data_IF_352335911538
#
_entry.id   IF_352335911538
#
_cell.length_a   1.000
_cell.length_b   1.000
_cell.length_c   1.000
_cell.angle_alpha   90.00
_cell.angle_beta   90.00
_cell.angle_gamma   90.00
#
_symmetry.space_group_name_H-M   'P 1'
#
loop_
_entity.id
_entity.type
_entity.pdbx_description
1 polymer ?
#
# COMPACT_ATOMS: atom_id res chain seq x y z
N UNK A 1 12.28 -6.24 31.74
CA UNK A 1 12.04 -5.30 30.56
C UNK A 1 11.85 -6.30 29.39
N UNK A 2 11.58 -5.36 28.00
CA UNK A 2 11.44 -6.25 26.85
C UNK A 2 12.60 -6.02 26.07
N UNK A 3 12.57 -7.26 25.45
CA UNK A 3 13.03 -7.43 24.21
C UNK A 3 12.51 -7.82 22.91
N UNK A 4 12.86 -7.93 21.93
CA UNK A 4 12.01 -8.12 20.84
C UNK A 4 13.62 -8.48 19.57
N UNK A 5 12.78 -9.22 18.97
CA UNK A 5 13.40 -10.29 17.63
C UNK A 5 13.00 -11.33 17.02
N UNK A 6 13.53 -11.64 15.89
CA UNK A 6 12.64 -12.01 14.70
C UNK A 6 13.53 -13.73 14.56
N UNK A 7 12.61 -15.23 15.01
CA UNK A 7 12.98 -16.08 14.61
C UNK A 7 12.56 -16.52 13.26
N UNK A 8 13.31 -17.36 12.43
CA UNK A 8 13.09 -17.96 11.10
C UNK A 8 12.46 -19.51 11.50
N UNK A 9 12.34 -19.81 10.60
CA UNK A 9 12.20 -21.40 10.74
C UNK A 9 11.30 -22.11 10.90
N UNK A 10 10.04 -21.37 12.02
CA UNK A 10 8.61 -21.48 12.36
C UNK A 10 7.17 -22.11 11.48
N UNK A 11 7.43 -23.43 11.08
CA UNK A 11 6.56 -23.91 9.73
C UNK A 11 5.71 -23.87 10.48
N UNK A 12 4.79 -24.04 11.48
CA UNK A 12 3.59 -24.48 11.77
C UNK A 12 3.29 -24.27 13.34
N UNK A 13 1.92 -24.60 13.46
CA UNK A 13 1.37 -24.00 14.99
C UNK A 13 2.61 -24.87 16.07
N UNK A 14 2.86 -26.10 15.52
CA UNK A 14 3.84 -26.78 16.53
C UNK A 14 5.43 -26.63 16.90
N UNK A 15 5.45 -25.65 16.01
CA UNK A 15 6.95 -25.05 16.20
C UNK A 15 6.78 -23.93 17.01
N UNK A 16 5.70 -22.99 16.60
CA UNK A 16 6.06 -21.98 17.69
C UNK A 16 5.83 -22.82 19.02
N UNK A 17 4.51 -23.60 19.35
CA UNK A 17 5.12 -24.17 21.00
C UNK A 17 5.95 -24.55 21.19
N UNK A 18 7.21 -25.37 20.36
CA UNK A 18 8.32 -25.46 20.47
C UNK A 18 9.33 -24.44 21.02
N UNK A 19 8.91 -23.21 20.33
CA UNK A 19 9.95 -22.01 20.62
C UNK A 19 9.30 -21.12 21.98
N UNK A 20 8.04 -21.33 21.84
CA UNK A 20 7.61 -20.46 22.82
C UNK A 20 8.14 -21.54 24.59
N UNK A 21 8.33 -23.20 24.49
CA UNK A 21 8.48 -24.08 25.27
C UNK A 21 9.78 -23.34 25.59
N UNK A 22 11.07 -23.32 24.38
CA UNK A 22 12.18 -23.10 24.33
C UNK A 22 12.34 -22.01 25.32
N UNK A 23 11.53 -20.97 24.65
CA UNK A 23 12.18 -19.27 25.52
C UNK A 23 11.52 -19.28 27.11
N UNK A 24 10.58 -19.80 27.17
CA UNK A 24 10.08 -19.79 28.32
C UNK A 24 11.12 -20.89 29.95
N UNK A 25 11.96 -21.79 28.97
CA UNK A 25 12.84 -22.36 29.91
C UNK A 25 13.84 -21.15 30.74
N UNK A 26 14.09 -20.07 29.92
CA UNK A 26 15.31 -19.00 30.54
C UNK A 26 14.90 -18.36 31.87
N UNK A 27 15.90 -18.71 32.41
CA UNK A 27 16.05 -18.26 33.86
C UNK A 27 15.16 -16.26 33.91
N UNK A 28 14.28 -16.03 34.87
CA UNK A 28 14.51 -14.89 34.36
C UNK A 28 13.33 -14.11 33.24
N UNK A 29 12.81 -14.75 32.66
CA UNK A 29 11.91 -15.12 31.48
C UNK A 29 10.25 -14.79 32.21
N UNK A 30 9.93 -13.95 32.13
CA UNK A 30 8.37 -13.96 32.36
C UNK A 30 7.22 -13.89 31.80
N UNK A 31 7.10 -13.78 30.39
CA UNK A 31 6.20 -13.75 29.23
C UNK A 31 7.14 -13.77 27.63
N UNK A 32 6.54 -14.67 26.88
CA UNK A 32 6.87 -15.29 25.88
C UNK A 32 5.54 -14.89 24.98
N UNK A 33 5.36 -14.06 23.80
CA UNK A 33 4.55 -13.56 22.77
C UNK A 33 5.52 -14.17 21.45
N UNK A 34 5.44 -15.07 20.88
CA UNK A 34 5.48 -15.59 19.21
C UNK A 34 4.65 -15.03 18.51
N UNK A 35 4.32 -14.54 17.26
CA UNK A 35 3.69 -14.13 15.78
C UNK A 35 4.48 -15.18 14.66
N UNK A 36 3.71 -16.61 14.74
CA UNK A 36 4.01 -17.65 13.75
C UNK A 36 3.74 -17.13 12.35
N UNK A 37 2.91 -15.63 11.67
CA UNK A 37 3.31 -15.73 10.38
C UNK A 37 4.85 -14.33 9.91
N UNK A 38 5.11 -13.63 11.19
CA UNK A 38 5.97 -12.86 10.80
C UNK A 38 7.57 -13.31 11.44
N UNK A 39 7.08 -14.72 12.24
CA UNK A 39 8.24 -15.09 13.63
C UNK A 39 8.63 -13.91 14.33
N UNK A 40 7.88 -12.74 14.88
CA UNK A 40 8.35 -11.57 15.59
C UNK A 40 7.65 -11.88 16.98
N UNK A 41 8.76 -11.77 17.60
CA UNK A 41 9.13 -12.57 19.18
C UNK A 41 9.36 -11.58 20.09
N UNK A 42 8.57 -10.87 20.82
CA UNK A 42 8.46 -9.95 22.67
C UNK A 42 8.91 -11.40 23.57
N UNK A 43 10.02 -10.94 24.16
CA UNK A 43 10.41 -11.43 25.09
C UNK A 43 10.37 -10.87 26.46
N UNK A 44 9.29 -11.14 27.51
CA UNK A 44 9.90 -10.04 28.64
C UNK A 44 10.48 -11.02 29.62
N UNK A 45 12.04 -10.04 30.11
CA UNK A 45 12.74 -10.55 30.91
C UNK A 45 12.95 -9.63 31.87
N UNK A 46 13.65 -10.34 33.09
CA UNK A 46 14.49 -9.41 34.05
C UNK A 46 16.07 -8.97 33.58
N UNK A 47 16.48 -10.00 32.78
CA UNK A 47 17.80 -9.82 32.24
C UNK A 47 18.23 -9.82 31.09
N UNK A 48 19.16 -9.08 30.23
CA UNK A 48 19.34 -9.15 28.61
C UNK A 48 19.56 -10.47 28.58
N UNK A 49 18.91 -11.49 27.76
CA UNK A 49 19.41 -12.32 26.64
C UNK A 49 20.25 -12.29 25.71
N UNK A 50 21.42 -13.10 25.13
CA UNK A 50 21.79 -12.65 23.81
C UNK A 50 20.83 -13.49 22.77
N UNK A 51 21.13 -13.47 21.89
CA UNK A 51 20.52 -13.66 21.02
C UNK A 51 21.22 -15.28 20.19
N UNK A 52 22.49 -15.03 20.52
CA UNK A 52 22.96 -15.83 20.45
C UNK A 52 22.82 -17.56 21.49
N UNK A 53 22.84 -16.90 22.62
CA UNK A 53 22.24 -18.13 23.70
C UNK A 53 21.02 -18.62 23.25
N UNK A 54 20.19 -17.70 22.61
CA UNK A 54 18.69 -17.85 21.94
C UNK A 54 18.65 -19.08 21.05
N UNK A 55 19.45 -18.85 20.15
CA UNK A 55 19.67 -19.51 19.16
C UNK A 55 20.10 -20.93 19.27
N UNK A 56 21.06 -20.90 20.36
CA UNK A 56 21.75 -22.16 20.63
C UNK A 56 20.80 -23.24 21.85
N UNK A 57 20.04 -22.61 21.93
CA UNK A 57 18.98 -22.97 22.89
C UNK A 57 17.33 -23.63 22.32
N UNK A 58 17.34 -22.83 20.73
CA UNK A 58 16.23 -23.53 19.93
C UNK A 58 16.68 -24.72 18.85
N UNK A 59 17.81 -24.37 18.98
CA UNK A 59 19.01 -25.43 18.11
C UNK A 59 19.07 -24.89 16.71
N UNK A 60 19.42 -25.92 15.51
CA UNK A 60 20.07 -24.98 14.20
C UNK A 60 18.89 -25.29 13.28
N UNK A 61 17.48 -25.53 14.02
CA UNK A 61 16.25 -25.43 13.13
C UNK A 61 16.12 -24.30 13.11
N UNK A 62 16.32 -23.22 13.93
CA UNK A 62 15.58 -21.87 13.72
C UNK A 62 17.02 -21.17 13.95
N UNK A 63 16.68 -19.89 13.31
CA UNK A 63 17.38 -18.44 13.53
C UNK A 63 16.93 -17.43 13.65
N UNK A 64 17.78 -17.41 14.69
CA UNK A 64 17.33 -15.79 15.63
C UNK A 64 17.89 -14.68 15.30
N UNK A 65 17.58 -13.35 14.92
CA UNK A 65 17.84 -11.74 14.09
C UNK A 65 17.48 -10.98 14.90
N UNK A 66 18.12 -10.17 15.02
CA UNK A 66 17.87 -8.97 15.79
C UNK A 66 16.71 -8.14 14.76
N UNK A 67 15.55 -7.54 15.01
CA UNK A 67 14.30 -6.40 15.05
C UNK A 67 15.42 -5.45 14.03
N UNK A 68 16.29 -4.82 14.19
CA UNK A 68 16.55 -3.94 13.65
C UNK A 68 17.60 -4.35 12.03
N UNK A 69 17.75 -5.98 11.84
CA UNK A 69 18.15 -5.95 10.49
C UNK A 69 17.28 -6.64 9.61
N UNK A 70 16.11 -6.19 10.08
CA UNK A 70 14.39 -6.63 9.10
C UNK A 70 14.21 -5.25 8.79
N UNK A 71 14.69 -4.24 8.56
CA UNK A 71 14.07 -3.25 8.15
C UNK A 71 14.05 -3.64 6.01
N UNK A 72 13.05 -4.76 5.89
CA UNK A 72 12.81 -4.74 4.88
C UNK A 72 12.96 -3.67 3.95
N UNK A 73 13.48 -2.98 2.65
CA UNK A 73 14.32 -2.14 1.94
C UNK A 73 12.88 -1.41 1.64
N UNK A 74 11.86 -0.21 1.99
CA UNK A 74 10.94 0.43 1.80
C UNK A 74 11.25 0.95 0.24
N UNK A 75 12.36 0.91 -0.50
CA UNK A 75 12.87 0.87 -2.01
C UNK A 75 12.26 -0.14 -2.96
N UNK A 76 12.49 -1.65 -2.07
CA UNK A 76 11.95 -2.59 -2.98
C UNK A 76 10.86 -3.23 -3.12
N UNK A 77 9.88 -2.40 -2.13
CA UNK A 77 8.44 -2.51 -2.25
C UNK A 77 7.98 -1.55 -2.91
N UNK A 78 8.88 -0.51 -2.93
CA UNK A 78 8.12 0.94 -3.93
C UNK A 78 8.65 0.51 -5.61
N UNK A 79 9.52 -0.44 -5.51
CA UNK A 79 10.05 -0.45 -7.33
C UNK A 79 8.84 -1.13 -8.10
N UNK A 80 8.08 -1.47 -8.16
CA UNK A 80 6.53 -2.11 -9.01
C UNK A 80 5.92 -0.60 -9.48
N UNK A 81 6.01 0.12 -8.23
CA UNK A 81 5.01 1.49 -8.30
C UNK A 81 5.89 2.29 -8.98
N UNK A 82 6.90 2.50 -8.95
CA UNK A 82 8.09 3.70 -9.60
C UNK A 82 7.62 3.08 -11.38
N UNK A 83 7.96 1.51 -11.27
CA UNK A 83 8.00 1.45 -12.86
C UNK A 83 6.78 1.66 -13.90
N UNK A 84 5.55 1.03 -12.58
CA UNK A 84 4.24 1.78 -13.26
C UNK A 84 4.11 3.12 -13.77
N UNK A 85 5.07 4.14 -13.01
CA UNK A 85 4.55 5.77 -13.62
C UNK A 85 5.42 5.92 -14.32
N UNK A 86 7.08 5.45 -14.41
CA UNK A 86 7.53 5.40 -15.60
C UNK A 86 7.06 5.06 -16.77
N UNK A 87 6.30 3.59 -16.88
CA UNK A 87 5.43 3.42 -18.34
C UNK A 87 4.45 4.62 -18.81
N UNK A 88 3.78 4.95 -17.49
CA UNK A 88 2.91 6.61 -17.57
C UNK A 88 3.28 7.34 -17.93
N UNK A 89 4.57 8.07 -17.61
CA UNK A 89 5.24 9.41 -18.58
C UNK A 89 5.47 8.99 -20.01
N UNK A 90 6.04 7.67 -20.00
CA UNK A 90 7.11 8.04 -21.44
C UNK A 90 6.24 7.55 -22.28
N UNK A 91 4.80 6.68 -22.02
CA UNK A 91 3.55 6.13 -22.78
C UNK A 91 2.62 7.89 -23.19
N UNK A 92 2.38 8.48 -21.83
CA UNK A 92 2.05 9.71 -22.21
C UNK A 92 2.97 10.90 -23.35
N UNK A 93 3.95 10.66 -23.22
CA UNK A 93 4.52 11.33 -24.40
C UNK A 93 4.75 10.82 -25.23
N UNK A 94 5.25 9.79 -25.69
CA UNK A 94 4.93 9.30 -26.96
C UNK A 94 3.57 9.39 -27.36
N UNK A 95 2.47 9.04 -26.93
CA UNK A 95 1.01 9.30 -27.49
C UNK A 95 0.83 10.51 -28.35
N UNK A 96 1.69 11.88 -27.74
CA UNK A 96 1.75 13.48 -28.03
C UNK A 96 2.70 13.38 -29.49
N UNK A 97 3.28 12.67 -30.27
CA UNK A 97 4.19 12.89 -31.00
C UNK A 97 3.62 12.33 -32.36
N UNK A 98 3.70 13.53 -33.10
CA UNK A 98 4.54 14.75 -33.62
C UNK A 98 4.26 16.16 -32.36
N UNK A 99 3.41 16.01 -32.74
CA UNK A 99 3.08 17.47 -31.88
C UNK A 99 2.92 17.52 -30.37
N UNK A 100 4.03 17.95 -29.23
CA UNK A 100 3.92 17.67 -27.79
C UNK A 100 2.57 19.24 -27.48
N UNK A 101 1.61 19.08 -27.23
CA UNK A 101 0.41 19.99 -26.43
C UNK A 101 0.48 19.47 -24.64
N UNK A 102 0.55 20.53 -23.71
CA UNK A 102 0.60 20.14 -22.52
C UNK A 102 -0.54 19.79 -22.28
N UNK A 103 -1.64 20.58 -22.81
CA UNK A 103 -3.09 19.57 -22.21
C UNK A 103 -3.34 18.24 -22.84
N UNK A 104 -3.31 18.44 -23.78
CA UNK A 104 -3.35 16.97 -24.29
C UNK A 104 -2.20 15.60 -23.55
N UNK A 105 -1.02 16.02 -23.15
CA UNK A 105 0.06 15.09 -22.24
C UNK A 105 -0.83 15.32 -20.80
N UNK A 106 -1.17 16.13 -20.16
CA UNK A 106 -1.68 16.10 -19.15
C UNK A 106 -2.94 15.13 -18.98
N UNK A 107 -3.81 14.70 -20.11
CA UNK A 107 -5.01 14.03 -20.75
C UNK A 107 -4.46 12.99 -20.59
N UNK A 108 -3.58 12.46 -21.52
CA UNK A 108 -3.24 10.89 -21.44
C UNK A 108 -2.45 10.45 -20.63
N UNK A 109 -1.37 11.35 -19.91
CA UNK A 109 -1.24 10.93 -18.25
C UNK A 109 -2.31 10.54 -17.40
N UNK A 110 -3.56 11.24 -17.35
CA UNK A 110 -4.46 11.19 -16.41
C UNK A 110 -5.43 10.03 -16.60
N UNK A 111 -5.47 10.10 -18.29
CA UNK A 111 -6.15 8.74 -18.65
C UNK A 111 -5.31 7.39 -18.87
N UNK A 112 -3.94 7.21 -18.62
CA UNK A 112 -3.63 5.83 -18.74
C UNK A 112 -3.35 6.26 -16.99
N UNK A 113 -3.16 7.10 -16.59
CA UNK A 113 -2.59 6.59 -14.45
C UNK A 113 -4.54 6.43 -14.28
N UNK A 114 -4.96 6.40 -14.68
CA UNK A 114 -6.91 5.95 -14.59
C UNK A 114 -6.79 4.09 -14.81
N UNK A 115 -6.85 4.31 -16.18
CA UNK A 115 -6.70 2.47 -16.62
C UNK A 115 -5.55 1.83 -15.66
N UNK A 116 -4.37 1.87 -15.55
CA UNK A 116 -3.66 1.11 -15.22
C UNK A 116 -3.99 0.78 -13.35
N UNK A 117 -4.15 2.33 -12.54
CA UNK A 117 -4.34 2.04 -11.44
C UNK A 117 -6.42 1.25 -11.29
N UNK A 118 -7.03 0.95 -12.09
CA UNK A 118 -7.93 0.53 -12.00
C UNK A 118 -8.44 -0.85 -12.31
N UNK A 119 -6.84 -1.39 -13.11
CA UNK A 119 -7.04 -2.70 -13.17
C UNK A 119 -6.05 -3.41 -12.28
N UNK A 120 -5.35 -2.76 -11.58
CA UNK A 120 -4.45 -3.61 -10.53
C UNK A 120 -5.95 -3.15 -8.80
N UNK A 121 -6.69 -2.25 -8.95
CA UNK A 121 -7.97 -2.47 -8.30
C UNK A 121 -8.84 -3.90 -8.69
N UNK A 122 -9.44 -4.22 -10.16
CA UNK A 122 -9.70 -5.48 -10.66
C UNK A 122 -9.13 -6.64 -9.94
N UNK A 123 -7.71 -6.84 -10.16
CA UNK A 123 -6.84 -7.70 -9.70
C UNK A 123 -7.47 -8.05 -8.21
N UNK A 124 -7.38 -7.31 -7.40
CA UNK A 124 -8.28 -7.48 -5.97
C UNK A 124 -9.52 -7.13 -5.38
N UNK A 125 -10.47 -7.34 -6.92
CA UNK A 125 -11.77 -6.95 -7.22
C UNK A 125 -12.55 -7.12 -5.94
N UNK A 126 -12.43 -8.60 -5.26
CA UNK A 126 -12.70 -9.03 -4.10
C UNK A 126 -12.71 -8.12 -2.79
N UNK A 127 -11.90 -7.90 -2.50
CA UNK A 127 -11.03 -7.21 -1.29
C UNK A 127 -10.57 -6.14 -1.22
N UNK A 128 -10.61 -5.28 -2.68
CA UNK A 128 -10.39 -4.03 -2.52
C UNK A 128 -11.67 -2.50 -1.98
N UNK A 129 -12.79 -2.98 -1.92
CA UNK A 129 -13.48 -2.32 -1.16
C UNK A 129 -13.97 -2.66 0.27
N UNK A 130 -13.12 -3.43 1.00
CA UNK A 130 -13.08 -3.46 2.37
C UNK A 130 -11.74 -2.09 2.42
N UNK A 131 -10.74 -2.82 1.82
CA UNK A 131 -8.91 -2.13 2.01
C UNK A 131 -9.54 -0.25 1.63
N UNK A 132 -10.56 -0.11 0.40
CA UNK A 132 -10.69 1.11 0.07
C UNK A 132 -11.61 2.07 1.09
N UNK A 133 -12.69 1.47 1.67
CA UNK A 133 -13.36 2.27 2.73
C UNK A 133 -12.97 2.26 4.10
N UNK A 134 -11.06 1.51 3.99
CA UNK A 134 -10.25 2.34 5.15
C UNK A 134 -10.15 3.88 5.18
N UNK A 135 -9.87 4.20 4.08
CA UNK A 135 -9.29 5.93 3.64
C UNK A 135 -10.46 6.70 2.90
N UNK A 136 -10.88 5.89 2.26
CA UNK A 136 -11.95 6.93 1.71
C UNK A 136 -13.76 6.77 2.32
N UNK A 137 -13.43 8.17 2.50
CA UNK A 137 -15.03 8.75 3.32
C UNK A 137 -16.18 8.03 2.61
N UNK A 138 -16.20 8.41 1.51
CA UNK A 138 -18.00 7.97 0.58
C UNK A 138 -17.91 6.82 0.92
N UNK A 139 -16.81 5.85 0.04
CA UNK A 139 -16.98 4.45 0.35
C UNK A 139 -17.21 3.77 1.91
N UNK A 140 -16.72 4.32 2.78
CA UNK A 140 -17.12 4.46 4.66
C UNK A 140 -18.59 4.36 4.39
N UNK A 141 -19.36 5.44 4.13
CA UNK A 141 -20.59 5.58 4.10
C UNK A 141 -21.74 4.82 3.32
N UNK A 142 -20.81 4.44 2.02
CA UNK A 142 -21.56 3.95 0.83
C UNK A 142 -20.95 2.70 0.64
N UNK A 143 -20.80 1.51 0.94
CA UNK A 143 -19.81 -0.07 0.62
C UNK A 143 -20.66 -0.04 -0.86
N UNK A 144 -21.13 0.02 -1.24
CA UNK A 144 -21.55 -0.04 -3.00
C UNK A 144 -20.88 0.82 -3.79
N UNK A 145 -20.18 1.81 -3.45
CA UNK A 145 -19.72 2.75 -4.29
C UNK A 145 -17.91 2.57 -4.10
N UNK A 146 -17.39 1.77 -3.13
CA UNK A 146 -16.04 1.03 -3.60
C UNK A 146 -16.03 0.10 -4.52
N UNK A 147 -17.29 -0.90 -4.45
CA UNK A 147 -17.64 -1.82 -5.65
C UNK A 147 -17.41 -1.42 -7.07
N UNK A 148 -17.89 0.08 -7.11
CA UNK A 148 -18.34 0.50 -8.56
C UNK A 148 -17.10 1.83 -8.57
N UNK A 149 -16.37 1.72 -8.09
CA UNK A 149 -15.11 2.86 -7.99
C UNK A 149 -13.96 2.15 -8.86
N UNK A 150 -13.66 0.86 -8.84
CA UNK A 150 -12.77 0.51 -10.26
C UNK A 150 -13.25 0.87 -11.56
N UNK A 151 -14.35 0.64 -11.45
CA UNK A 151 -15.19 1.08 -13.21
C UNK A 151 -15.40 2.52 -13.61
N UNK A 152 -15.43 3.44 -12.57
CA UNK A 152 -15.03 4.67 -12.32
C UNK A 152 -14.32 5.36 -12.73
N UNK A 153 -12.79 4.80 -12.75
CA UNK A 153 -11.49 5.16 -12.87
C UNK A 153 -11.62 4.39 -14.32
N UNK A 154 -11.96 3.46 -14.67
CA UNK A 154 -12.17 3.09 -16.23
C UNK A 154 -12.69 3.92 -16.92
N UNK A 155 -13.65 4.31 -16.70
CA UNK A 155 -14.64 5.00 -17.77
C UNK A 155 -13.75 6.27 -17.53
N UNK A 156 -13.44 7.08 -16.72
CA UNK A 156 -12.46 8.46 -16.33
C UNK A 156 -10.83 8.11 -17.31
N UNK A 157 -10.71 6.96 -17.47
CA UNK A 157 -9.36 6.52 -18.22
C UNK A 157 -9.68 6.63 -19.28
N UNK A 158 -10.42 5.83 -20.09
CA UNK A 158 -11.43 6.18 -21.45
C UNK A 158 -11.87 6.90 -21.95
N UNK A 159 -12.73 8.06 -21.22
CA UNK A 159 -12.59 9.29 -21.06
C UNK A 159 -11.82 10.40 -21.55
N UNK A 160 -10.57 10.42 -21.19
CA UNK A 160 -9.81 11.16 -21.18
C UNK A 160 -8.83 10.52 -22.47
N UNK A 161 -8.09 9.25 -22.43
CA UNK A 161 -7.51 8.79 -23.69
C UNK A 161 -8.64 8.97 -25.05
N UNK A 162 -9.80 9.06 -24.96
CA UNK A 162 -10.35 9.22 -26.70
C UNK A 162 -10.98 10.63 -26.44
N UNK A 163 -10.81 11.29 -25.47
CA UNK A 163 -11.15 12.89 -25.61
C UNK A 163 -12.83 13.07 -25.56
N UNK A 164 -13.30 11.84 -25.25
CA UNK A 164 -14.72 12.02 -25.12
C UNK A 164 -15.32 12.56 -23.60
N UNK A 165 -16.33 13.62 -23.64
CA UNK A 165 -16.78 14.41 -22.90
C UNK A 165 -16.09 14.73 -21.74
N UNK A 166 -14.51 15.86 -21.88
CA UNK A 166 -13.44 15.57 -21.26
C UNK A 166 -14.28 17.00 -20.02
N UNK A 167 -15.10 17.76 -20.04
CA UNK A 167 -15.18 18.85 -19.14
C UNK A 167 -16.31 17.73 -17.68
N UNK A 168 -17.01 16.70 -18.35
CA UNK A 168 -17.60 15.59 -17.19
C UNK A 168 -16.81 15.31 -17.00
N UNK A 169 -15.54 14.22 -17.64
CA UNK A 169 -14.59 14.09 -17.05
C UNK A 169 -13.67 14.62 -15.64
N UNK A 170 -13.61 15.52 -16.10
CA UNK A 170 -12.62 16.65 -15.18
C UNK A 170 -12.73 17.07 -13.67
N UNK A 171 -14.85 17.40 -14.03
CA UNK A 171 -15.37 17.19 -12.60
C UNK A 171 -15.91 16.12 -11.78
N UNK A 172 -15.92 14.84 -12.64
CA UNK A 172 -16.11 13.65 -11.90
C UNK A 172 -14.45 13.15 -11.21
N UNK A 173 -13.52 13.67 -12.03
CA UNK A 173 -12.09 12.96 -11.77
C UNK A 173 -11.71 13.84 -10.14
N UNK A 174 -12.10 15.81 -10.48
CA UNK A 174 -11.82 16.20 -9.26
C UNK A 174 -12.45 15.94 -8.09
N UNK A 175 -14.04 15.51 -8.49
CA UNK A 175 -15.23 15.34 -6.95
C UNK A 175 -14.22 13.98 -5.94
N UNK A 176 -14.26 13.14 -7.04
CA UNK A 176 -13.69 11.49 -6.64
C UNK A 176 -12.20 12.24 -5.89
N UNK A 177 -11.25 12.23 -6.39
CA UNK A 177 -9.60 12.51 -6.41
C UNK A 177 -9.98 13.66 -4.77
N UNK A 178 -10.70 14.75 -4.88
CA UNK A 178 -11.14 15.31 -3.53
C UNK A 178 -11.40 14.80 -2.49
N UNK A 179 -12.57 13.52 -2.53
CA UNK A 179 -12.81 13.27 -1.26
C UNK A 179 -11.46 11.67 -0.77
N UNK A 180 -11.13 11.31 -1.90
CA UNK A 180 -10.46 9.78 -1.75
C UNK A 180 -9.26 11.02 -0.69
N UNK A 181 -8.59 11.95 -0.99
CA UNK A 181 -7.35 12.83 -0.91
C UNK A 181 -7.70 13.70 0.66
N UNK A 182 -9.14 13.88 0.89
CA UNK A 182 -9.45 14.30 2.68
C UNK A 182 -9.60 13.21 3.33
N UNK A 183 -9.81 11.99 3.23
CA UNK A 183 -9.91 10.73 3.69
C UNK A 183 -8.52 10.15 3.72
N UNK A 184 -7.63 10.38 2.93
CA UNK A 184 -5.90 9.59 3.30
C UNK A 184 -5.44 10.36 3.97
N UNK A 185 -5.59 12.23 4.10
CA UNK A 185 -5.31 13.37 4.65
C UNK A 185 -5.54 12.61 6.23
N UNK A 186 -6.82 12.31 6.38
CA UNK A 186 -7.00 12.25 7.82
C UNK A 186 -6.81 10.71 8.31
N UNK A 187 -6.34 9.92 7.47
CA UNK A 187 -5.77 8.39 7.50
C UNK A 187 -4.23 8.98 8.32
N UNK A 188 -3.31 9.85 7.55
CA UNK A 188 -2.07 9.88 7.71
C UNK A 188 -2.19 10.59 9.43
N UNK A 189 -2.86 11.75 9.44
CA UNK A 189 -2.89 12.46 10.70
C UNK A 189 -3.09 11.45 11.72
N UNK A 190 -4.31 10.70 11.71
CA UNK A 190 -4.84 10.31 12.91
C UNK A 190 -3.57 9.11 13.47
N UNK A 191 -2.70 8.12 12.88
CA UNK A 191 -1.35 7.55 13.15
C UNK A 191 -1.92 5.98 13.58
N UNK A 192 -3.25 6.00 12.75
CA UNK A 192 -3.93 4.59 13.68
C UNK A 192 -3.04 3.57 13.00
N UNK A 193 -2.74 2.73 13.63
CA UNK A 193 -1.66 1.07 13.16
C UNK A 193 -3.15 0.48 12.49
N UNK A 194 -3.68 0.44 11.05
CA UNK A 194 -4.35 -0.34 10.80
C UNK A 194 -3.54 -1.89 11.14
N UNK A 195 -4.37 -2.69 11.45
CA UNK A 195 -4.09 -4.26 11.64
C UNK A 195 -4.55 -4.62 10.28
N UNK A 196 -3.94 -5.43 9.46
CA UNK A 196 -3.98 -6.17 8.91
C UNK A 196 -4.95 -7.30 8.41
N UNK A 197 -5.52 -7.06 7.61
CA UNK A 197 -6.86 -8.14 6.60
C UNK A 197 -6.80 -8.04 5.63
N UNK A 198 -6.35 -9.03 4.30
CA UNK A 198 -7.21 -9.35 3.61
C UNK A 198 -6.52 -9.25 2.33
N UNK A 199 -5.08 -8.61 1.96
CA UNK A 199 -4.29 -8.93 0.17
C UNK A 199 -3.67 -9.32 0.34
N UNK A 200 -3.12 -10.81 0.11
CA UNK A 200 -2.31 -11.67 0.19
C UNK A 200 -0.89 -10.98 -0.94
N UNK A 201 -0.14 -11.09 0.19
CA UNK A 201 1.49 -10.95 -0.31
C UNK A 201 2.22 -10.74 -1.84
N UNK A 202 1.47 -9.82 -2.57
CA UNK A 202 1.96 -9.57 -3.94
C UNK A 202 2.22 -8.11 -3.97
N UNK A 203 2.00 -6.89 -2.83
CA UNK A 203 1.65 -5.67 -3.22
C UNK A 203 1.64 -5.38 -1.79
N UNK A 204 2.58 -5.36 -0.35
CA UNK A 204 2.10 -4.28 0.86
C UNK A 204 2.82 -3.01 0.44
N UNK A 205 2.43 -2.31 -0.53
CA UNK A 205 2.74 -1.17 -0.36
C UNK A 205 2.58 -0.08 0.82
N UNK A 206 3.20 0.89 1.06
CA UNK A 206 2.43 1.87 2.08
C UNK A 206 1.73 2.81 1.51
N UNK A 207 0.71 2.61 1.08
CA UNK A 207 0.18 3.38 -0.14
C UNK A 207 -0.37 4.62 -0.07
N UNK A 208 -0.19 5.23 1.79
CA UNK A 208 -0.94 6.01 2.12
C UNK A 208 -0.26 7.51 1.64
N UNK A 209 1.23 7.47 1.68
CA UNK A 209 1.88 8.66 1.44
C UNK A 209 1.72 8.85 -0.22
N UNK A 210 1.95 7.70 -1.08
CA UNK A 210 2.01 7.67 -2.53
C UNK A 210 1.08 8.47 -3.28
N UNK A 211 -0.05 7.76 -2.66
CA UNK A 211 -1.48 7.88 -3.05
C UNK A 211 -1.92 9.21 -3.02
N UNK A 212 -1.60 9.87 -1.76
CA UNK A 212 -1.72 11.37 -1.71
C UNK A 212 -0.62 12.19 -2.62
N UNK A 213 0.16 12.16 -2.90
CA UNK A 213 1.25 12.76 -4.33
C UNK A 213 0.58 12.35 -4.93
N UNK A 214 0.10 11.64 -5.90
CA UNK A 214 -0.46 10.78 -7.09
C UNK A 214 -2.05 11.83 -7.25
N UNK A 215 -2.77 11.55 -5.90
CA UNK A 215 -3.95 12.17 -6.31
C UNK A 215 -4.02 13.97 -6.63
N UNK A 216 -2.31 14.53 -5.95
CA UNK A 216 -2.17 15.83 -6.12
C UNK A 216 -2.07 16.36 -7.03
N UNK A 217 -1.08 15.92 -7.51
CA UNK A 217 -0.35 15.78 -8.76
C UNK A 217 -1.99 16.12 -10.44
N UNK A 218 -2.62 14.56 -10.39
CA UNK A 218 -4.24 14.63 -10.92
C UNK A 218 -4.94 15.67 -10.94
N UNK A 219 -5.26 15.98 -9.58
CA UNK A 219 -5.72 17.07 -8.93
C UNK A 219 -5.39 18.55 -9.72
N UNK A 220 -3.87 18.92 -9.27
CA UNK A 220 -3.15 19.84 -10.49
C UNK A 220 -3.00 19.55 -11.94
N UNK A 221 -3.15 19.02 -12.54
CA UNK A 221 -3.45 18.62 -13.58
C UNK A 221 -4.36 18.71 -14.08
N UNK A 222 -6.09 18.59 -13.68
CA UNK A 222 -7.13 18.58 -14.00
C UNK A 222 -7.42 20.07 -13.95
N UNK A 223 -7.29 20.83 -13.08
CA UNK A 223 -7.31 22.32 -12.68
C UNK A 223 -6.57 22.98 -13.96
N UNK A 224 -5.51 22.03 -13.87
CA UNK A 224 -4.51 23.19 -15.26
C UNK A 224 -5.42 22.88 -16.39
N UNK A 225 -5.94 21.37 -16.82
CA UNK A 225 -7.19 21.22 -17.94
C UNK A 225 -8.32 22.20 -18.58
N UNK A 226 -8.90 22.60 -17.06
CA UNK A 226 -10.07 22.85 -16.93
C UNK A 226 -9.90 24.43 -17.22
N UNK A 227 -8.95 24.95 -16.67
CA UNK A 227 -8.97 26.73 -16.53
C UNK A 227 -7.72 26.99 -17.83
N UNK A 228 -6.80 26.02 -18.52
CA UNK A 228 -6.18 26.51 -19.18
C UNK A 228 -6.56 26.65 -20.70
N UNK A 229 -8.31 26.63 -20.71
CA UNK A 229 -9.19 26.86 -21.69
C UNK A 229 -8.20 25.78 -23.10
N UNK A 230 -8.24 24.34 -23.07
CA UNK A 230 -7.95 24.01 -23.95
C UNK A 230 -9.14 22.41 -24.13
N UNK A 231 -10.28 22.78 -24.90
CA UNK A 231 -10.27 21.52 -25.74
C UNK A 231 -10.28 21.32 -27.30
#
# INVERSE_FOLDING_TARGET
>A
MQQKFVIQGMTCGNCKAAVEKGLNSFTGVKDVEVDLKSGATKLKTSKAISLSSIENKLGSKYSVQDTKSQKKSKIKELFPLFLILVYIVFGAAFLQFPAFTTSGYMMDFMGLFFIVFSFFKFLGYQSFPNSFAMYDPLSKVLPIYGWLYPFIETALGLSFLFRFKITLALWVSLFVLSITTLGVLTSLLNKNQIQCACLGTVLNLPMTEATLIENLIMIIMAFGVLFGNAY
#
